data_IF_517493534401
#
_entry.id   IF_517493534401
#
_cell.length_a   1.000
_cell.length_b   1.000
_cell.length_c   1.000
_cell.angle_alpha   90.00
_cell.angle_beta   90.00
_cell.angle_gamma   90.00
#
_symmetry.space_group_name_H-M   'P 1'
#
loop_
_entity.id
_entity.type
_entity.pdbx_description
1 polymer ?
#
# COMPACT_ATOMS: atom_id res chain seq x y z
N UNK A 1 7.87 -20.56 5.14
CA UNK A 1 8.54 -19.65 4.60
C UNK A 1 8.76 -18.55 6.24
N UNK A 2 7.44 -18.52 7.24
CA UNK A 2 7.42 -17.70 8.09
C UNK A 2 8.48 -18.40 9.47
N UNK A 3 8.95 -19.57 9.10
CA UNK A 3 9.46 -19.65 10.39
C UNK A 3 10.79 -19.93 10.33
N UNK A 4 11.11 -20.25 8.66
CA UNK A 4 12.61 -20.23 8.72
C UNK A 4 13.32 -18.87 8.53
N UNK A 5 12.39 -17.76 7.98
CA UNK A 5 13.08 -16.27 8.61
C UNK A 5 12.85 -16.26 9.62
N UNK A 6 12.36 -16.58 10.44
CA UNK A 6 12.27 -16.41 12.19
C UNK A 6 13.63 -17.04 12.76
N UNK A 7 14.32 -17.98 12.38
CA UNK A 7 15.18 -19.19 12.63
C UNK A 7 16.26 -17.80 12.16
N UNK A 8 16.24 -17.62 10.79
CA UNK A 8 17.70 -16.64 10.44
C UNK A 8 17.79 -15.72 11.50
N UNK A 9 16.81 -14.95 11.28
CA UNK A 9 17.11 -13.22 12.33
C UNK A 9 16.97 -13.35 13.68
N UNK A 10 16.54 -14.62 14.23
CA UNK A 10 17.20 -15.43 15.62
C UNK A 10 19.10 -15.62 15.87
N UNK A 11 19.18 -16.03 15.10
CA UNK A 11 20.21 -16.25 14.97
C UNK A 11 21.95 -15.77 14.62
N UNK A 12 21.06 -13.94 14.03
CA UNK A 12 21.97 -12.93 13.85
C UNK A 12 22.38 -12.86 14.93
N UNK A 13 24.31 -11.88 14.95
CA UNK A 13 24.89 -11.46 15.61
C UNK A 13 25.38 -10.24 14.87
N UNK A 14 25.50 -9.27 15.50
CA UNK A 14 24.44 -8.20 16.50
C UNK A 14 22.80 -8.74 16.04
N UNK A 15 22.28 -8.62 16.95
CA UNK A 15 20.63 -8.95 16.61
C UNK A 15 19.84 -8.26 15.77
N UNK A 16 19.23 -8.47 14.84
CA UNK A 16 18.61 -8.15 13.68
C UNK A 16 17.29 -7.76 14.44
N UNK A 17 16.50 -7.71 15.64
CA UNK A 17 15.60 -7.73 15.88
C UNK A 17 15.24 -6.06 16.55
N UNK A 18 14.67 -5.19 16.50
CA UNK A 18 14.29 -4.16 17.16
C UNK A 18 13.30 -3.90 18.26
N UNK A 19 13.36 -3.01 18.71
CA UNK A 19 12.20 -2.13 20.31
C UNK A 19 11.17 -1.97 19.46
N UNK A 20 11.10 -0.99 18.93
CA UNK A 20 10.23 -0.21 17.94
C UNK A 20 10.17 0.38 16.99
N UNK A 21 9.12 0.38 15.82
CA UNK A 21 9.56 1.35 14.48
C UNK A 21 10.31 2.62 14.37
N UNK A 22 10.49 3.53 15.28
CA UNK A 22 11.30 4.42 14.99
C UNK A 22 13.13 3.83 14.73
N UNK A 23 13.12 2.76 16.01
CA UNK A 23 14.55 2.20 15.96
C UNK A 23 15.15 1.22 14.61
N UNK A 24 13.75 0.74 13.98
CA UNK A 24 13.66 0.11 12.47
C UNK A 24 13.74 0.77 11.28
N UNK A 25 13.14 1.98 11.08
CA UNK A 25 13.19 3.12 10.40
C UNK A 25 14.82 3.92 10.44
N UNK A 26 15.09 4.07 11.21
CA UNK A 26 16.72 4.37 11.56
C UNK A 26 17.57 3.81 10.88
N UNK A 27 17.50 2.18 11.31
CA UNK A 27 18.35 1.74 10.74
C UNK A 27 18.38 1.29 9.41
N UNK A 28 16.98 1.76 8.37
CA UNK A 28 17.19 0.98 7.61
C UNK A 28 17.81 2.40 6.77
N UNK A 29 17.92 3.89 7.67
CA UNK A 29 18.71 4.83 6.69
C UNK A 29 19.81 5.07 7.29
N UNK A 30 20.44 4.40 8.03
CA UNK A 30 21.92 4.36 8.73
C UNK A 30 22.80 3.37 7.34
N UNK A 31 22.28 2.14 6.93
CA UNK A 31 22.48 1.28 6.50
C UNK A 31 22.61 1.45 4.69
N UNK A 32 21.72 2.60 4.25
CA UNK A 32 21.51 2.80 2.69
C UNK A 32 21.65 2.04 1.99
N UNK A 33 20.47 0.99 2.02
CA UNK A 33 20.48 -0.25 1.39
C UNK A 33 20.66 -1.60 1.17
N UNK A 34 21.86 -2.04 2.61
CA UNK A 34 22.40 -3.04 2.95
C UNK A 34 21.42 -3.53 4.00
N UNK A 35 20.11 -2.87 4.40
CA UNK A 35 19.48 -3.56 5.65
C UNK A 35 18.19 -2.94 5.11
N UNK A 36 17.06 -4.05 5.19
CA UNK A 36 15.45 -3.94 5.45
C UNK A 36 14.77 -4.56 6.54
N UNK A 37 13.93 -3.41 7.10
CA UNK A 37 13.00 -3.81 8.19
C UNK A 37 11.26 -4.28 7.76
N UNK A 38 11.14 -5.04 8.25
CA UNK A 38 9.76 -6.13 8.27
C UNK A 38 8.58 -5.04 9.60
N UNK A 39 7.90 -4.44 9.01
CA UNK A 39 6.66 -3.96 9.52
C UNK A 39 5.34 -4.06 8.92
N UNK A 40 4.42 -3.46 9.94
CA UNK A 40 3.33 -3.76 9.83
C UNK A 40 2.85 -2.75 8.38
N UNK A 41 2.31 -3.14 7.45
CA UNK A 41 1.88 -2.76 6.36
C UNK A 41 0.99 -1.16 6.28
N UNK A 42 0.67 -0.63 7.28
CA UNK A 42 -0.25 0.67 7.73
C UNK A 42 1.06 1.52 8.25
N UNK A 43 1.78 1.12 9.06
CA UNK A 43 3.19 1.75 9.52
C UNK A 43 3.98 2.04 8.84
N UNK A 44 4.42 0.70 7.95
CA UNK A 44 5.33 1.47 6.73
C UNK A 44 4.60 2.74 5.53
N UNK A 45 3.64 2.57 5.00
CA UNK A 45 2.75 3.69 4.11
C UNK A 45 3.15 4.63 5.14
N UNK A 46 2.63 4.95 6.38
CA UNK A 46 2.53 5.94 7.10
C UNK A 46 4.09 6.69 7.25
N UNK A 47 4.97 6.26 7.10
CA UNK A 47 6.61 6.35 7.90
C UNK A 47 7.12 6.28 6.30
N UNK A 48 6.61 6.07 4.99
CA UNK A 48 7.18 6.36 4.02
C UNK A 48 6.34 7.84 3.35
N UNK A 49 5.37 8.68 3.60
CA UNK A 49 4.75 9.36 3.38
C UNK A 49 5.34 10.85 4.41
N UNK A 50 6.19 10.89 5.20
CA UNK A 50 6.65 11.39 6.18
C UNK A 50 8.12 11.84 6.06
N UNK A 51 8.07 13.14 5.99
CA UNK A 51 9.62 13.45 6.43
C UNK A 51 10.78 12.55 7.07
N UNK A 52 11.79 12.87 6.65
CA UNK A 52 12.55 13.28 5.29
C UNK A 52 12.28 12.41 3.99
N UNK A 53 11.72 11.34 3.57
CA UNK A 53 11.16 10.99 2.87
C UNK A 53 11.75 10.10 1.60
N UNK A 54 12.76 8.84 2.43
CA UNK A 54 14.04 8.61 2.29
C UNK A 54 13.90 6.66 2.05
N UNK A 55 12.52 6.33 2.47
CA UNK A 55 12.24 5.35 2.67
C UNK A 55 10.88 4.63 1.99
N UNK A 56 11.10 4.03 1.70
CA UNK A 56 9.69 3.00 0.67
C UNK A 56 9.60 1.68 0.98
N UNK A 57 8.33 1.49 0.92
CA UNK A 57 7.95 0.18 0.88
C UNK A 57 8.67 -0.19 -0.75
N UNK A 58 9.16 -2.11 -0.31
CA UNK A 58 9.89 -2.90 -1.09
C UNK A 58 9.00 -4.56 -1.56
N UNK A 59 8.20 -4.78 -2.41
CA UNK A 59 7.49 -5.96 -2.96
C UNK A 59 6.10 -6.00 -2.40
N UNK A 60 5.38 -7.20 -2.48
CA UNK A 60 3.96 -7.26 -1.96
C UNK A 60 4.29 -7.64 -0.69
N UNK A 61 2.98 -7.45 0.07
CA UNK A 61 2.49 -7.75 1.76
C UNK A 61 3.13 -8.93 1.74
N UNK A 62 3.68 -9.95 2.66
CA UNK A 62 3.82 -10.93 2.97
C UNK A 62 2.67 -11.46 3.73
N UNK A 63 1.78 -11.34 4.13
CA UNK A 63 0.41 -11.81 4.69
C UNK A 63 -0.40 -10.33 4.99
N UNK A 64 -1.89 -10.75 4.65
CA UNK A 64 -2.91 -9.35 4.43
C UNK A 64 -3.97 -10.24 5.75
N UNK A 65 -4.02 -9.21 6.72
CA UNK A 65 -5.30 -9.75 7.93
C UNK A 65 -5.90 -8.25 8.24
N UNK A 66 -6.84 -8.46 8.59
CA UNK A 66 -7.96 -7.13 8.75
C UNK A 66 -7.61 -6.63 10.32
N UNK A 67 -8.05 -5.37 10.65
CA UNK A 67 -7.89 -4.71 12.14
C UNK A 67 -9.52 -5.21 12.45
N UNK A 68 -9.55 -5.28 13.75
CA UNK A 68 -11.39 -5.81 14.12
C UNK A 68 -10.94 -4.94 15.67
N UNK A 69 -11.84 -5.06 16.13
CA UNK A 69 -12.23 -4.16 17.48
C UNK A 69 -13.13 -5.28 18.68
N UNK A 70 -12.07 -5.72 19.88
CA UNK A 70 -11.81 -6.32 20.70
C UNK A 70 -12.98 -5.70 21.80
N UNK A 71 -14.15 -6.99 21.93
CA UNK A 71 -14.99 -6.58 22.45
C UNK A 71 -14.91 -8.14 23.76
N UNK A 72 -15.12 -7.95 25.10
CA UNK A 72 -15.16 -8.58 26.09
C UNK A 72 -16.29 -10.03 25.74
N UNK A 73 -15.34 -11.01 25.77
CA UNK A 73 -16.36 -12.45 25.46
C UNK A 73 -17.86 -12.65 26.25
N UNK A 74 -19.00 -12.74 24.91
CA UNK A 74 -20.66 -12.52 25.45
C UNK A 74 -20.91 -11.22 25.30
N UNK A 75 -19.91 -10.70 25.07
CA UNK A 75 -20.47 -9.12 24.93
C UNK A 75 -22.05 -8.83 24.17
N UNK A 76 -22.62 -7.98 24.57
CA UNK A 76 -23.80 -8.12 23.14
C UNK A 76 -23.95 -6.88 22.55
N UNK A 77 -22.44 -6.00 22.40
CA UNK A 77 -21.93 -5.00 21.65
C UNK A 77 -21.44 -5.28 20.19
N UNK A 78 -20.87 -6.63 20.43
CA UNK A 78 -20.54 -7.18 19.34
C UNK A 78 -20.87 -7.30 18.12
N UNK A 79 -22.16 -7.67 17.68
CA UNK A 79 -23.29 -7.51 16.80
C UNK A 79 -23.28 -5.96 16.36
N UNK A 80 -23.87 -5.04 17.21
CA UNK A 80 -23.68 -3.48 16.90
C UNK A 80 -22.67 -3.13 16.47
N UNK A 81 -21.58 -3.45 16.87
CA UNK A 81 -20.13 -2.38 17.12
C UNK A 81 -19.80 -3.09 14.55
N UNK A 82 -20.00 -4.61 14.92
CA UNK A 82 -19.82 -4.66 13.69
C UNK A 82 -20.29 -4.25 12.43
N UNK A 83 -21.87 -4.44 12.93
CA UNK A 83 -22.73 -3.39 11.84
C UNK A 83 -22.46 -1.87 11.80
N UNK A 84 -21.89 -1.74 12.92
CA UNK A 84 -21.74 -0.21 12.51
C UNK A 84 -20.28 0.09 11.64
N UNK A 85 -19.20 -1.14 11.61
CA UNK A 85 -17.93 -0.94 10.78
C UNK A 85 -18.51 -1.41 9.96
N UNK A 86 -19.15 -2.61 9.19
CA UNK A 86 -20.23 -2.34 7.68
C UNK A 86 -20.51 -1.28 7.15
N UNK A 87 -21.46 -0.69 8.29
CA UNK A 87 -21.83 0.93 7.44
C UNK A 87 -21.20 1.83 7.52
N UNK A 88 -19.84 1.85 7.99
CA UNK A 88 -18.56 3.08 7.68
C UNK A 88 -17.86 2.61 6.41
N UNK A 89 -17.98 1.51 6.27
CA UNK A 89 -17.11 0.91 5.13
C UNK A 89 -17.90 1.35 4.09
N UNK A 90 -19.52 0.76 3.84
CA UNK A 90 -20.63 0.94 2.86
C UNK A 90 -20.14 2.45 2.55
N UNK A 91 -20.52 3.58 3.57
CA UNK A 91 -19.98 5.28 3.04
C UNK A 91 -18.72 5.17 2.71
N UNK A 92 -18.02 4.36 2.48
CA UNK A 92 -16.60 4.78 2.54
C UNK A 92 -15.76 5.66 3.18
N UNK A 93 -16.68 5.88 4.62
CA UNK A 93 -15.88 6.73 5.60
C UNK A 93 -14.45 6.29 5.96
N UNK A 94 -14.30 4.86 6.18
CA UNK A 94 -12.86 4.48 6.35
C UNK A 94 -11.87 4.79 5.62
N UNK A 95 -12.35 4.55 4.35
CA UNK A 95 -11.28 4.72 3.18
C UNK A 95 -11.13 6.58 3.33
N UNK A 96 -12.21 7.88 3.50
CA UNK A 96 -11.97 9.46 3.73
C UNK A 96 -10.84 9.24 4.58
N UNK A 97 -11.07 8.64 5.98
CA UNK A 97 -10.25 8.62 7.07
C UNK A 97 -8.92 8.46 6.40
N UNK A 98 -9.01 7.22 6.24
CA UNK A 98 -6.97 6.72 5.48
C UNK A 98 -6.50 8.11 4.76
N UNK A 99 -7.52 7.79 3.30
CA UNK A 99 -6.74 8.84 2.48
C UNK A 99 -6.26 10.49 3.57
N UNK A 100 -7.13 11.01 4.60
CA UNK A 100 -6.83 12.01 5.05
C UNK A 100 -5.84 12.41 5.94
N UNK A 101 -5.50 10.80 6.78
CA UNK A 101 -4.13 10.83 7.84
C UNK A 101 -3.07 10.65 6.77
N UNK A 102 -3.10 9.30 6.11
CA UNK A 102 -1.99 9.53 5.70
C UNK A 102 -1.55 9.89 4.28
N UNK A 103 -2.41 9.72 3.37
CA UNK A 103 -2.45 10.82 2.09
C UNK A 103 -2.40 12.33 1.64
N UNK A 104 -3.30 13.11 2.09
CA UNK A 104 -3.85 14.12 2.10
C UNK A 104 -2.70 15.17 2.85
N UNK A 105 -2.55 14.61 4.18
CA UNK A 105 -1.05 15.11 5.29
C UNK A 105 -0.10 14.20 5.18
N UNK A 106 0.24 13.83 4.15
CA UNK A 106 1.84 13.24 3.41
C UNK A 106 2.23 14.67 3.35
N UNK A 107 4.03 14.39 3.93
CA UNK A 107 5.13 15.42 3.60
C UNK A 107 5.61 15.22 2.67
N UNK A 108 5.84 14.33 1.70
CA UNK A 108 6.70 14.06 0.73
C UNK A 108 5.89 14.21 -0.27
N UNK A 109 6.88 15.11 -1.38
CA UNK A 109 6.22 15.34 -2.66
C UNK A 109 6.36 14.14 -3.44
N UNK A 110 5.18 12.96 -3.39
CA UNK A 110 5.03 12.22 -4.45
C UNK A 110 5.34 12.71 -6.27
N UNK A 111 6.63 12.98 -6.14
CA UNK A 111 7.15 13.11 -7.79
C UNK A 111 6.63 11.59 -8.65
N UNK A 112 5.84 12.45 -9.48
CA UNK A 112 4.43 11.17 -10.37
C UNK A 112 5.59 10.22 -10.48
N UNK A 113 5.94 9.30 -9.65
CA UNK A 113 5.98 8.20 -9.97
C UNK A 113 5.52 7.18 -9.21
N UNK A 114 4.26 6.90 -8.93
CA UNK A 114 3.71 6.11 -8.77
C UNK A 114 2.22 5.91 -9.39
N UNK A 115 1.86 4.67 -10.16
CA UNK A 115 0.81 4.39 -10.61
C UNK A 115 -0.70 5.86 -10.04
N UNK A 116 -0.38 6.78 -10.23
CA UNK A 116 -1.42 7.21 -10.49
C UNK A 116 -2.28 7.32 -12.38
N UNK A 117 -2.94 6.28 -11.94
CA UNK A 117 -3.47 6.14 -13.27
C UNK A 117 -3.86 7.22 -13.92
N UNK A 118 -2.46 7.42 -15.27
CA UNK A 118 -2.38 8.75 -16.15
C UNK A 118 -3.56 8.16 -16.76
N UNK A 119 -4.44 9.96 -16.75
CA UNK A 119 -5.68 9.75 -16.93
C UNK A 119 -5.25 9.24 -18.74
N UNK A 120 -5.87 8.54 -19.20
CA UNK A 120 -6.04 7.76 -20.39
C UNK A 120 -6.43 9.20 -21.58
N UNK A 121 -5.35 9.54 -22.08
CA UNK A 121 -5.61 10.92 -22.99
C UNK A 121 -5.76 10.67 -23.97
N UNK A 122 -6.84 10.84 -24.96
CA UNK A 122 -7.30 10.72 -25.93
C UNK A 122 -6.00 10.15 -26.84
N UNK A 123 -5.03 11.08 -26.92
CA UNK A 123 -3.72 11.28 -27.61
C UNK A 123 -3.15 9.70 -27.14
N UNK A 124 -2.90 8.87 -26.53
CA UNK A 124 -2.21 7.63 -25.94
C UNK A 124 -3.07 6.94 -26.37
N UNK A 125 -4.49 6.82 -26.88
CA UNK A 125 -5.48 5.41 -27.76
C UNK A 125 -5.99 5.99 -29.25
N UNK A 126 -5.63 7.14 -29.48
CA UNK A 126 -5.78 7.31 -30.55
C UNK A 126 -4.92 6.12 -31.60
N UNK A 127 -3.83 5.94 -31.46
CA UNK A 127 -3.61 5.07 -32.38
C UNK A 127 -4.26 3.67 -32.32
N UNK A 128 -5.59 3.06 -31.49
CA UNK A 128 -5.99 2.20 -31.72
C UNK A 128 -7.14 2.38 -32.29
N UNK A 129 -7.63 3.56 -32.82
CA UNK A 129 -8.53 4.14 -33.20
C UNK A 129 -8.08 3.93 -34.88
N UNK A 130 -7.08 4.57 -35.07
CA UNK A 130 -6.39 4.95 -36.49
C UNK A 130 -6.34 3.30 -37.04
N UNK A 131 -5.77 2.44 -36.72
CA UNK A 131 -5.64 1.26 -36.75
C UNK A 131 -7.44 0.75 -37.27
N UNK A 132 -8.15 0.76 -36.77
CA UNK A 132 -9.48 0.11 -36.66
C UNK A 132 -10.28 0.99 -37.44
N UNK A 133 -10.30 1.95 -38.12
CA UNK A 133 -10.73 2.39 -38.95
C UNK A 133 -10.19 2.34 -40.61
N UNK A 134 -8.42 2.21 -40.29
CA UNK A 134 -7.55 1.56 -41.94
C UNK A 134 -8.41 0.11 -41.91
N UNK A 135 -8.22 -0.22 -40.88
CA UNK A 135 -8.95 -2.21 -41.36
C UNK A 135 -10.34 -1.74 -41.94
N UNK A 136 -11.17 -1.46 -40.97
CA UNK A 136 -13.00 -0.84 -41.68
C UNK A 136 -12.28 -0.40 -43.22
N UNK A 137 -11.59 0.61 -43.39
CA UNK A 137 -11.64 1.29 -45.10
C UNK A 137 -11.19 0.46 -46.07
N UNK A 138 -10.40 -0.71 -45.37
CA UNK A 138 -9.75 -1.85 -46.48
C UNK A 138 -10.92 -2.88 -46.51
N UNK A 139 -11.34 -3.30 -45.55
CA UNK A 139 -12.63 -4.14 -46.01
C UNK A 139 -13.74 -3.78 -47.00
N UNK A 140 -14.10 -2.24 -46.80
CA UNK A 140 -15.18 -1.69 -47.83
C UNK A 140 -14.36 -1.60 -49.33
N UNK A 141 -12.93 -1.34 -49.42
CA UNK A 141 -12.49 -1.53 -51.04
C UNK A 141 -12.42 -2.71 -51.56
N UNK A 142 -13.16 -3.85 -50.96
CA UNK A 142 -12.95 -5.03 -51.40
C UNK A 142 -14.33 -5.84 -51.96
N UNK A 143 -15.60 -4.90 -51.87
CA UNK A 143 -17.09 -5.33 -52.48
C UNK A 143 -16.59 -3.96 -54.08
#
# INVERSE_FOLDING_TARGET
MYQRMWRFMESQVPTVLVSSYDEGIERVRAHKGRYAFMLEATANEYANNRKPCDTMKVGANLNTVGYGIATPFGSEWKDVVNLAVLALQERGELKKLENKWWYHRGQCDKGISDGSSESLNLSKVAGIFYILIGGMVTENSKF
#
